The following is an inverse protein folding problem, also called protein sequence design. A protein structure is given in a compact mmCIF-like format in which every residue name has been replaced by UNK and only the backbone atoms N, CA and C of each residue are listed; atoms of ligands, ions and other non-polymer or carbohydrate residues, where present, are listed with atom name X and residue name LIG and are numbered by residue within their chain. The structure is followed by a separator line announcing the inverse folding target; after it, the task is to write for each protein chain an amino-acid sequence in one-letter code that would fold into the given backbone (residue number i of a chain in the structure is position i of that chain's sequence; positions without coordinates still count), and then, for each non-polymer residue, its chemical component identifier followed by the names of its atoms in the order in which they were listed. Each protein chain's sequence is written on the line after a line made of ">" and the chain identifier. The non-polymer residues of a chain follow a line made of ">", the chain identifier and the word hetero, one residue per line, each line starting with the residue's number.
data_IF_806570552425
#
_entry.id   IF_806570552425
#
_cell.length_a   1.000
_cell.length_b   1.000
_cell.length_c   1.000
_cell.angle_alpha   90.00
_cell.angle_beta   90.00
_cell.angle_gamma   90.00
#
_symmetry.space_group_name_H-M   'P 1'
#
loop_
_entity.id
_entity.type
_entity.pdbx_description
1 polymer ?
#
# COMPACT_ATOMS: atom_id res chain seq x y z
N UNK A 1 27.34 -6.65 -17.16
CA UNK A 1 27.62 -5.62 -16.41
C UNK A 1 28.10 -4.28 -16.88
N UNK A 2 27.18 -3.14 -16.95
CA UNK A 2 27.01 -1.89 -18.19
C UNK A 2 28.35 -1.16 -17.35
N UNK A 3 28.96 -0.62 -18.20
CA UNK A 3 30.26 0.24 -17.89
C UNK A 3 30.14 1.43 -16.84
N UNK A 4 28.66 1.66 -16.89
CA UNK A 4 28.13 2.96 -15.63
C UNK A 4 28.26 2.24 -14.33
N UNK A 5 28.06 1.11 -13.99
CA UNK A 5 27.98 0.75 -13.21
C UNK A 5 29.39 0.57 -11.89
N UNK A 6 30.68 1.03 -12.82
CA UNK A 6 32.16 1.07 -12.88
C UNK A 6 31.98 2.40 -11.78
N UNK A 7 31.66 3.40 -12.79
CA UNK A 7 31.88 4.47 -12.35
C UNK A 7 30.52 5.34 -11.34
N UNK A 8 29.73 4.94 -11.22
CA UNK A 8 28.68 4.97 -10.29
C UNK A 8 29.58 5.15 -8.84
N UNK A 9 30.28 4.18 -7.97
CA UNK A 9 30.89 3.77 -7.07
C UNK A 9 31.86 4.82 -6.46
N UNK A 10 32.46 4.78 -7.43
CA UNK A 10 34.03 6.17 -6.86
C UNK A 10 33.10 7.62 -6.65
N UNK A 11 32.44 8.14 -7.71
CA UNK A 11 31.30 9.26 -7.96
C UNK A 11 31.12 9.39 -6.94
N UNK A 12 29.96 8.27 -6.29
CA UNK A 12 29.31 8.64 -4.95
C UNK A 12 30.33 8.59 -3.50
N UNK A 13 31.04 7.73 -3.74
CA UNK A 13 31.96 8.00 -2.78
C UNK A 13 32.36 9.36 -2.31
N UNK A 14 33.16 9.84 -3.64
CA UNK A 14 33.48 11.01 -3.45
C UNK A 14 32.48 12.27 -3.34
N UNK A 15 31.56 12.32 -3.41
CA UNK A 15 29.98 13.01 -3.15
C UNK A 15 30.11 12.75 -1.75
N UNK A 16 29.44 11.53 -1.38
CA UNK A 16 29.62 10.95 -0.09
C UNK A 16 30.37 11.64 1.28
N UNK A 17 31.86 11.51 0.71
CA UNK A 17 33.65 12.07 1.43
C UNK A 17 32.68 13.39 1.21
N UNK A 18 32.58 14.48 0.28
CA UNK A 18 32.34 15.81 0.68
C UNK A 18 31.27 16.39 1.21
N UNK A 19 30.33 15.45 1.54
CA UNK A 19 29.29 15.68 2.37
C UNK A 19 29.37 15.32 3.81
N UNK A 20 30.06 13.95 4.23
CA UNK A 20 30.88 14.19 5.55
C UNK A 20 32.02 15.11 5.80
N UNK A 21 32.95 15.61 5.40
CA UNK A 21 33.19 16.85 5.59
C UNK A 21 33.25 18.01 5.94
N UNK A 22 32.04 18.28 5.39
CA UNK A 22 31.29 19.29 5.51
C UNK A 22 30.14 19.10 7.10
N UNK A 23 29.52 18.28 7.37
CA UNK A 23 29.24 18.01 8.77
C UNK A 23 30.16 18.02 9.68
N UNK A 24 31.59 17.60 9.48
CA UNK A 24 32.46 17.56 10.36
C UNK A 24 33.04 18.98 10.40
N UNK A 25 33.07 19.77 9.76
CA UNK A 25 33.19 21.24 9.77
C UNK A 25 32.54 21.86 10.50
N UNK A 26 31.12 21.52 10.39
CA UNK A 26 30.14 21.95 11.35
C UNK A 26 29.94 21.59 12.66
N UNK A 27 30.23 20.46 12.84
CA UNK A 27 30.24 19.52 14.84
C UNK A 27 31.84 20.89 14.95
N UNK A 28 32.68 20.58 14.15
CA UNK A 28 34.43 21.03 14.97
C UNK A 28 34.36 22.64 15.22
N UNK A 29 33.21 23.03 14.50
CA UNK A 29 32.38 24.96 14.73
C UNK A 29 31.71 25.11 15.59
N UNK A 30 30.95 24.23 15.67
CA UNK A 30 29.73 24.59 16.65
C UNK A 30 30.43 25.10 18.08
N UNK A 31 29.54 26.17 18.57
CA UNK A 31 29.76 26.74 20.01
C UNK A 31 29.40 25.63 21.33
N UNK A 32 28.62 24.43 20.76
CA UNK A 32 27.82 23.23 22.11
C UNK A 32 28.82 22.10 21.64
N UNK A 33 29.45 21.53 22.46
CA UNK A 33 30.09 20.14 22.21
C UNK A 33 28.46 19.38 21.36
N UNK A 34 28.34 18.10 20.54
CA UNK A 34 27.77 17.56 19.86
C UNK A 34 28.28 16.12 20.84
N UNK A 35 27.18 15.70 21.74
CA UNK A 35 27.83 14.64 22.34
C UNK A 35 27.19 13.15 21.27
N UNK A 36 26.10 13.06 20.62
CA UNK A 36 25.51 11.84 19.82
C UNK A 36 24.83 12.85 19.10
N UNK A 37 24.25 11.77 18.15
CA UNK A 37 23.35 11.92 17.25
C UNK A 37 22.27 10.81 16.76
N UNK A 38 21.30 11.14 16.82
CA UNK A 38 19.99 10.08 17.12
C UNK A 38 19.02 10.60 15.93
N UNK A 39 18.86 9.47 15.26
CA UNK A 39 18.37 9.84 13.85
C UNK A 39 17.05 8.96 13.60
N UNK A 40 16.01 9.76 13.26
CA UNK A 40 14.41 9.27 12.80
C UNK A 40 14.04 9.71 11.82
N UNK A 41 14.00 8.86 10.50
CA UNK A 41 13.49 8.97 9.52
C UNK A 41 12.33 8.19 9.59
N UNK A 42 11.56 9.12 8.20
CA UNK A 42 10.22 9.19 7.81
C UNK A 42 10.07 9.16 6.58
N UNK A 43 9.19 8.45 5.93
CA UNK A 43 8.96 7.96 4.15
C UNK A 43 7.61 7.63 4.07
N UNK A 44 7.42 8.05 3.21
CA UNK A 44 5.96 7.23 2.18
C UNK A 44 5.82 6.81 1.23
N UNK A 45 5.70 5.62 0.42
CA UNK A 45 5.20 5.06 -0.85
C UNK A 45 6.58 5.81 -1.46
N UNK A 46 7.54 6.00 -2.54
CA UNK A 46 8.48 5.91 -3.08
C UNK A 46 9.79 7.06 -1.96
N UNK A 47 9.20 7.69 -1.31
CA UNK A 47 10.04 8.52 0.00
C UNK A 47 10.27 7.58 1.08
N UNK A 48 9.47 5.99 1.23
CA UNK A 48 9.64 5.05 1.86
C UNK A 48 10.80 4.01 1.40
N UNK A 49 10.62 4.04 0.41
CA UNK A 49 11.60 3.33 -0.95
C UNK A 49 13.42 3.99 -0.59
N UNK A 50 12.87 5.62 -0.25
CA UNK A 50 14.15 6.77 -0.73
C UNK A 50 15.04 6.88 0.79
N UNK A 51 14.34 6.21 1.46
CA UNK A 51 14.00 6.14 3.21
C UNK A 51 15.13 5.13 3.78
N UNK A 52 14.54 3.83 3.48
CA UNK A 52 15.33 2.49 3.36
C UNK A 52 16.90 2.69 2.60
N UNK A 53 16.53 3.21 1.53
CA UNK A 53 18.18 3.31 0.61
C UNK A 53 18.99 4.54 1.41
N UNK A 54 18.52 5.59 1.98
CA UNK A 54 18.88 6.80 2.59
C UNK A 54 19.69 5.81 3.97
N UNK A 55 19.21 4.95 4.68
CA UNK A 55 19.66 4.71 5.60
C UNK A 55 20.98 3.55 5.15
N UNK A 56 21.08 2.62 4.35
CA UNK A 56 21.79 1.79 3.34
C UNK A 56 23.04 3.05 3.36
N UNK A 57 23.24 4.31 2.25
CA UNK A 57 24.10 4.91 2.24
C UNK A 57 24.40 5.74 3.26
N UNK A 58 23.62 6.14 4.33
CA UNK A 58 24.63 6.88 6.02
C UNK A 58 25.19 6.05 6.32
N UNK A 59 25.24 4.82 6.61
CA UNK A 59 26.08 3.69 7.01
C UNK A 59 27.30 2.96 6.07
N UNK A 60 27.00 3.35 4.96
CA UNK A 60 27.94 3.71 3.92
C UNK A 60 29.14 4.69 4.10
N UNK A 61 29.06 5.72 4.82
CA UNK A 61 29.65 6.26 5.36
C UNK A 61 29.95 6.92 6.81
N UNK A 62 29.46 6.21 7.65
CA UNK A 62 29.57 5.93 8.65
C UNK A 62 30.97 4.93 9.22
N UNK A 63 31.38 5.51 10.24
CA UNK A 63 32.75 4.90 10.31
C UNK A 63 32.28 3.95 11.87
N UNK A 64 33.45 2.80 11.99
CA UNK A 64 33.18 2.16 12.86
C UNK A 64 33.21 2.58 14.76
N UNK A 65 33.00 2.50 15.35
CA UNK A 65 33.53 3.42 16.25
C UNK A 65 33.73 2.31 17.71
N UNK A 66 34.47 2.86 18.38
CA UNK A 66 35.36 1.78 19.50
C UNK A 66 35.96 0.25 19.39
N UNK A 67 35.00 -0.74 19.96
CA UNK A 67 35.50 -2.10 19.66
C UNK A 67 34.52 -3.02 18.92
N UNK A 68 34.57 -2.15 17.43
CA UNK A 68 33.47 -2.52 16.80
C UNK A 68 31.17 -2.90 16.39
N UNK A 69 31.45 -1.81 17.53
CA UNK A 69 29.69 -1.97 18.32
C UNK A 69 29.43 -0.56 18.20
N UNK A 70 29.22 0.19 17.20
CA UNK A 70 28.99 1.53 16.80
C UNK A 70 28.86 2.22 16.00
N UNK A 71 28.70 3.35 15.32
CA UNK A 71 28.87 3.85 14.38
C UNK A 71 29.07 5.66 14.66
N UNK A 72 29.99 6.14 14.17
CA UNK A 72 30.21 7.82 14.07
C UNK A 72 29.82 8.13 12.18
N UNK A 73 29.59 9.44 13.02
CA UNK A 73 29.81 10.41 11.27
C UNK A 73 30.44 12.01 12.59
N UNK A 74 31.37 12.05 11.15
CA UNK A 74 31.98 13.14 11.54
C UNK A 74 32.75 13.30 13.11
N UNK A 75 33.07 11.86 13.51
CA UNK A 75 33.54 11.89 14.91
C UNK A 75 32.73 11.61 16.42
N UNK A 76 31.63 12.07 15.83
CA UNK A 76 30.74 12.14 16.85
C UNK A 76 29.45 10.80 15.83
N UNK A 77 29.27 10.04 17.55
CA UNK A 77 28.40 8.77 17.84
C UNK A 77 26.97 8.96 17.59
N UNK A 78 26.76 8.02 16.57
CA UNK A 78 25.35 8.04 15.82
C UNK A 78 25.00 6.99 16.22
N UNK A 79 23.04 7.05 15.82
CA UNK A 79 22.23 5.99 15.80
C UNK A 79 21.30 6.00 15.05
N UNK A 80 20.58 5.58 14.45
CA UNK A 80 19.38 5.38 13.32
C UNK A 80 18.17 4.40 14.52
N UNK A 81 17.88 5.31 15.68
CA UNK A 81 16.86 4.98 16.39
C UNK A 81 15.40 4.57 15.82
N UNK A 82 14.51 5.43 14.56
CA UNK A 82 13.89 5.07 14.55
C UNK A 82 13.53 4.83 12.71
N UNK A 83 13.22 3.97 11.91
CA UNK A 83 12.48 4.16 10.78
C UNK A 83 11.07 3.82 10.62
N UNK A 84 10.44 4.76 10.29
CA UNK A 84 9.00 5.13 10.34
C UNK A 84 8.40 5.14 9.00
N UNK A 85 7.89 4.24 7.95
CA UNK A 85 7.87 4.05 7.07
C UNK A 85 5.81 3.49 6.23
N UNK A 86 5.63 4.36 5.80
CA UNK A 86 4.02 4.16 4.76
C UNK A 86 4.05 3.50 3.64
N UNK A 87 3.59 2.65 3.72
CA UNK A 87 3.26 1.97 1.92
C UNK A 87 4.32 1.96 1.17
N UNK A 88 5.70 1.51 1.16
CA UNK A 88 7.02 1.11 0.17
C UNK A 88 6.28 0.65 -0.81
N UNK A 89 6.43 1.52 -1.70
CA UNK A 89 6.38 1.35 -3.19
C UNK A 89 7.91 1.81 -3.76
N UNK A 90 8.66 0.95 -3.91
CA UNK A 90 9.59 1.30 -5.21
C UNK A 90 9.91 0.91 -6.58
N UNK A 91 8.51 1.04 -6.90
CA UNK A 91 8.57 1.18 -8.65
C UNK A 91 9.00 2.82 -8.68
N UNK A 92 9.84 2.64 -9.98
CA UNK A 92 9.92 4.09 -10.38
C UNK A 92 10.06 4.17 -11.60
N UNK A 93 8.80 4.73 -12.16
CA UNK A 93 8.66 5.14 -13.86
C UNK A 93 7.66 3.83 -14.69
N UNK A 94 8.06 3.46 -15.48
CA UNK A 94 6.74 2.71 -16.38
C UNK A 94 6.83 0.96 -16.32
N UNK A 95 7.18 1.01 -15.02
CA UNK A 95 7.18 -0.36 -14.76
C UNK A 95 6.42 -1.76 -14.59
N UNK A 96 5.05 -1.16 -14.43
CA UNK A 96 4.29 -1.63 -13.89
C UNK A 96 3.64 -2.37 -15.78
N UNK A 97 3.52 -1.81 -16.61
CA UNK A 97 3.67 -1.92 -18.11
C UNK A 97 3.74 -3.18 -18.56
N UNK A 98 5.23 -3.71 -18.08
CA UNK A 98 6.24 -4.35 -18.61
C UNK A 98 5.91 -5.78 -17.45
N UNK A 99 5.33 -6.93 -17.98
CA UNK A 99 5.60 -8.10 -17.03
C UNK A 99 6.73 -8.74 -16.60
N UNK A 100 7.61 -8.07 -17.29
CA UNK A 100 9.07 -9.05 -16.95
C UNK A 100 10.21 -7.94 -16.47
N UNK A 101 9.67 -6.81 -16.18
CA UNK A 101 10.46 -6.02 -15.19
C UNK A 101 9.88 -5.40 -14.16
N UNK A 102 9.85 -5.41 -12.79
CA UNK A 102 9.68 -5.31 -11.57
C UNK A 102 9.79 -3.41 -11.34
N UNK A 103 10.44 -2.82 -12.30
CA UNK A 103 10.43 -1.30 -12.12
C UNK A 103 11.22 -0.68 -11.04
N UNK A 104 12.07 -1.81 -10.30
CA UNK A 104 12.85 -1.16 -9.56
C UNK A 104 14.49 -0.30 -10.39
N UNK A 105 14.26 0.74 -9.97
CA UNK A 105 15.97 0.91 -10.63
C UNK A 105 16.73 0.58 -9.47
N UNK A 106 18.32 0.61 -9.58
CA UNK A 106 19.27 0.12 -9.23
C UNK A 106 19.45 0.63 -7.50
N UNK A 107 18.88 1.84 -7.50
CA UNK A 107 19.09 2.68 -6.13
C UNK A 107 17.29 2.30 -5.34
N UNK A 108 17.20 1.62 -5.66
CA UNK A 108 15.68 1.02 -5.29
C UNK A 108 15.43 -0.44 -4.83
N UNK A 109 16.18 -1.55 -5.84
CA UNK A 109 16.55 -2.64 -5.43
C UNK A 109 17.08 -3.73 -4.93
N UNK A 110 16.91 -4.43 -4.73
CA UNK A 110 17.73 -5.77 -4.11
C UNK A 110 18.56 -5.32 -2.44
N UNK A 111 19.59 -5.08 -2.04
CA UNK A 111 19.79 -4.80 -0.81
C UNK A 111 18.90 -3.22 -0.57
N UNK A 112 19.15 -2.49 -0.83
CA UNK A 112 18.67 -1.23 -0.69
C UNK A 112 17.26 -1.29 -0.49
N UNK A 113 16.28 -2.14 -0.65
CA UNK A 113 15.07 -2.06 -0.19
C UNK A 113 14.70 -3.16 1.30
N UNK A 114 15.88 -3.74 1.54
CA UNK A 114 15.51 -4.69 3.14
C UNK A 114 15.93 -3.43 3.95
N UNK A 115 15.61 -3.56 5.25
CA UNK A 115 15.96 -2.99 6.47
C UNK A 115 17.38 -2.92 6.80
N UNK A 116 17.74 -1.92 6.94
CA UNK A 116 19.53 -2.31 7.62
C UNK A 116 19.86 -2.57 8.86
N UNK A 117 20.32 -3.51 9.03
CA UNK A 117 20.52 -4.01 10.44
C UNK A 117 20.43 -3.19 11.67
N UNK A 118 20.89 -2.22 11.56
CA UNK A 118 21.75 -1.33 12.02
C UNK A 118 19.88 -0.21 12.93
N UNK A 119 19.05 -0.40 12.10
CA UNK A 119 17.83 0.19 12.50
C UNK A 119 17.03 -0.08 13.77
N UNK A 120 17.35 0.57 14.76
CA UNK A 120 16.37 -0.24 16.31
C UNK A 120 15.67 -0.34 16.14
N UNK A 121 14.35 0.04 15.53
CA UNK A 121 13.16 0.11 15.49
C UNK A 121 12.31 0.87 13.84
N UNK A 122 12.07 -0.44 13.33
CA UNK A 122 11.45 0.00 11.96
C UNK A 122 9.97 -0.66 11.98
N UNK A 123 9.26 0.28 11.88
CA UNK A 123 7.65 0.45 11.47
C UNK A 123 7.30 0.51 10.31
N UNK A 124 6.63 -0.48 9.55
CA UNK A 124 5.50 -0.01 8.19
C UNK A 124 4.75 -0.19 8.33
N UNK A 125 3.79 0.59 8.02
CA UNK A 125 2.39 0.95 7.77
C UNK A 125 1.74 0.80 6.23
N UNK A 126 1.27 -0.46 6.06
CA UNK A 126 0.47 -0.41 4.91
C UNK A 126 -0.99 -0.58 4.85
N UNK A 127 -1.30 -0.79 3.11
CA UNK A 127 -2.69 -0.37 2.48
C UNK A 127 -3.28 -1.88 2.64
N UNK A 128 -4.64 -2.54 2.63
CA UNK A 128 -4.91 -3.31 2.47
C UNK A 128 -5.25 -3.19 1.03
N UNK A 129 -6.04 -2.53 0.46
CA UNK A 129 -6.63 -2.17 -0.85
C UNK A 129 -6.39 -1.59 -2.21
N UNK A 130 -5.19 -1.14 -1.94
CA UNK A 130 -4.33 -0.54 -3.34
C UNK A 130 -4.39 -1.94 -4.04
N UNK A 131 -4.67 -1.44 -5.46
CA UNK A 131 -4.79 -2.48 -6.92
C UNK A 131 -4.14 -1.81 -8.05
N UNK A 132 -3.41 -0.45 -7.82
CA UNK A 132 -2.73 -0.26 -8.98
C UNK A 132 -1.78 -0.96 -9.79
N UNK A 133 -1.42 -1.02 -10.63
CA UNK A 133 -0.37 -1.91 -10.88
C UNK A 133 1.19 -1.53 -10.62
N UNK A 134 0.88 -0.20 -10.82
CA UNK A 134 2.54 0.87 -10.88
C UNK A 134 2.70 0.91 -8.82
N UNK A 135 1.69 0.48 -8.63
CA UNK A 135 2.33 0.76 -7.15
C UNK A 135 1.95 -0.70 -5.97
N UNK A 136 3.28 -1.76 -6.51
CA UNK A 136 3.54 -2.84 -5.64
C UNK A 136 4.16 -2.85 -4.51
N UNK A 137 3.78 -3.35 -3.31
CA UNK A 137 4.50 -2.95 -2.01
C UNK A 137 5.98 -3.96 -1.58
N UNK A 138 6.11 -3.01 -1.00
CA UNK A 138 7.80 -3.83 -0.78
C UNK A 138 7.77 -3.69 1.01
N UNK A 139 7.73 -5.08 1.38
CA UNK A 139 7.97 -5.65 2.87
C UNK A 139 8.93 -5.24 3.34
N UNK A 140 8.59 -4.93 5.02
CA UNK A 140 9.70 -4.68 5.28
C UNK A 140 10.34 -5.60 6.89
N UNK A 141 10.56 -6.87 5.96
CA UNK A 141 11.01 -7.99 6.72
C UNK A 141 11.42 -8.31 7.90
N UNK A 142 12.20 -7.66 8.18
CA UNK A 142 12.63 -7.19 9.74
C UNK A 142 12.27 -5.91 10.53
N UNK A 143 11.33 -5.59 10.18
CA UNK A 143 10.42 -4.41 10.41
C UNK A 143 9.22 -5.19 11.67
N UNK A 144 8.54 -4.22 12.08
CA UNK A 144 7.12 -4.10 12.45
C UNK A 144 6.02 -3.47 11.57
N UNK A 145 5.56 -4.61 10.71
CA UNK A 145 4.56 -4.38 10.02
C UNK A 145 3.10 -4.42 10.54
N UNK A 146 2.15 -3.24 10.29
CA UNK A 146 0.56 -3.43 10.48
C UNK A 146 -0.23 -3.00 9.19
N UNK A 147 -0.86 -3.83 8.64
CA UNK A 147 -1.93 -3.49 7.78
C UNK A 147 -3.03 -2.52 8.13
N UNK A 148 -3.32 -1.32 7.53
CA UNK A 148 -4.29 -0.26 7.64
C UNK A 148 -5.53 -0.54 6.45
N UNK A 149 -6.72 -0.51 6.94
CA UNK A 149 -7.47 -0.77 5.89
C UNK A 149 -7.40 1.06 5.04
N UNK A 150 -8.14 0.80 3.44
CA UNK A 150 -8.11 1.95 2.57
C UNK A 150 -6.88 1.79 1.51
N UNK A 151 -6.49 2.50 0.48
CA UNK A 151 -5.48 2.57 -0.16
C UNK A 151 -4.09 2.83 0.05
N UNK A 152 -3.07 3.70 -0.82
CA UNK A 152 -2.29 3.86 -0.83
C UNK A 152 -2.35 5.46 -0.50
N UNK A 153 -2.83 5.97 -0.76
CA UNK A 153 -3.15 7.19 -0.13
C UNK A 153 -4.02 7.42 0.85
N UNK A 154 -5.05 6.65 1.51
CA UNK A 154 -5.65 6.76 2.24
C UNK A 154 -4.39 6.90 3.90
N UNK A 155 -3.56 5.39 3.87
CA UNK A 155 -2.48 5.29 4.43
C UNK A 155 -1.74 5.75 4.46
N UNK A 156 -1.13 6.60 3.57
CA UNK A 156 -0.17 7.60 3.76
C UNK A 156 -0.25 9.10 3.36
N UNK A 157 -2.10 9.45 3.59
CA UNK A 157 -2.37 11.24 4.00
C UNK A 157 -2.22 11.71 2.88
N UNK A 158 -2.35 11.03 1.80
CA UNK A 158 -2.00 11.74 0.13
C UNK A 158 -3.21 12.44 -0.04
N UNK A 159 -4.87 12.38 -0.12
CA UNK A 159 -5.81 13.22 -0.44
C UNK A 159 -6.05 14.16 0.61
N UNK A 160 -7.04 15.04 -0.18
CA UNK A 160 -7.60 16.08 0.86
C UNK A 160 -8.34 16.08 1.54
N UNK A 161 -9.23 16.60 2.47
CA UNK A 161 -10.54 16.59 2.67
C UNK A 161 -11.71 16.42 2.01
N UNK A 162 -12.18 15.53 2.24
CA UNK A 162 -13.45 16.13 0.93
C UNK A 162 -13.13 15.06 -0.44
N UNK A 163 -11.92 14.61 -0.67
CA UNK A 163 -11.63 14.05 -2.23
C UNK A 163 -12.79 12.78 -2.18
N UNK A 164 -13.36 12.98 -3.40
CA UNK A 164 -14.24 12.07 -4.37
C UNK A 164 -15.34 11.88 -2.98
N UNK A 165 -15.83 12.88 -2.26
CA UNK A 165 -17.06 12.86 -1.08
C UNK A 165 -16.40 11.99 -0.28
N UNK A 166 -15.29 12.05 0.28
CA UNK A 166 -15.24 11.24 1.26
C UNK A 166 -14.70 11.89 2.52
N UNK A 167 -14.78 11.59 3.95
CA UNK A 167 -14.30 12.34 4.80
C UNK A 167 -15.34 13.67 5.12
N UNK A 168 -16.57 13.41 5.22
CA UNK A 168 -17.67 14.41 5.70
C UNK A 168 -18.86 13.80 6.89
N UNK A 169 -18.69 15.04 7.85
CA UNK A 169 -18.99 15.12 9.01
C UNK A 169 -20.32 16.02 9.31
N UNK A 170 -21.47 15.98 9.49
CA UNK A 170 -22.45 17.15 9.35
C UNK A 170 -22.58 17.47 7.69
N UNK A 171 -22.08 16.88 6.66
CA UNK A 171 -22.54 17.40 5.55
C UNK A 171 -21.13 18.27 5.08
N UNK A 172 -20.33 18.29 6.19
CA UNK A 172 -18.45 18.77 5.47
C UNK A 172 -17.89 18.37 5.37
N UNK A 173 -16.82 18.81 4.23
CA UNK A 173 -15.51 17.89 4.71
C UNK A 173 -14.66 17.69 5.80
N UNK A 174 -13.88 17.62 6.45
CA UNK A 174 -13.26 17.22 7.92
C UNK A 174 -12.03 16.73 7.39
N UNK A 175 -11.37 16.91 8.24
CA UNK A 175 -10.24 16.69 7.99
C UNK A 175 -9.37 15.26 8.88
N UNK A 176 -10.20 15.91 10.15
CA UNK A 176 -10.12 15.15 11.12
C UNK A 176 -10.88 13.37 10.92
N UNK A 177 -11.53 13.25 10.13
CA UNK A 177 -12.41 12.60 9.65
C UNK A 177 -11.98 11.46 8.25
N UNK A 178 -10.54 11.92 8.21
CA UNK A 178 -10.14 11.05 7.15
C UNK A 178 -9.23 9.56 7.87
N UNK A 179 -9.31 8.88 7.25
CA UNK A 179 -8.80 7.26 7.13
C UNK A 179 -7.26 7.60 7.46
N UNK A 180 -6.33 8.42 7.20
CA UNK A 180 -4.93 8.61 7.22
C UNK A 180 -4.89 9.03 8.60
N UNK A 181 -6.00 9.37 9.21
CA UNK A 181 -5.52 10.06 10.73
C UNK A 181 -5.24 9.35 11.83
N UNK A 182 -5.77 7.65 11.79
CA UNK A 182 -5.36 6.78 12.17
C UNK A 182 -3.76 5.96 12.21
N UNK A 183 -3.53 5.77 11.27
CA UNK A 183 -2.16 5.71 10.92
C UNK A 183 -1.07 6.61 11.51
N UNK A 184 -1.20 8.03 10.81
CA UNK A 184 -0.51 9.05 11.09
C UNK A 184 -0.27 9.29 13.00
N UNK A 185 -1.35 9.10 13.46
CA UNK A 185 -1.46 9.36 15.36
C UNK A 185 -0.74 7.86 15.57
N UNK A 186 -1.11 6.75 15.52
CA UNK A 186 -0.16 5.07 15.15
C UNK A 186 1.22 5.65 15.40
N UNK A 187 1.71 6.24 13.94
CA UNK A 187 3.19 5.82 13.79
C UNK A 187 3.94 7.54 14.73
N UNK A 188 2.94 7.91 14.89
CA UNK A 188 3.87 9.53 15.75
C UNK A 188 3.77 8.54 17.39
N UNK A 189 3.18 8.01 17.89
CA UNK A 189 3.30 6.98 19.23
C UNK A 189 4.24 6.40 18.89
N UNK A 190 4.67 5.27 17.79
CA UNK A 190 5.95 4.63 17.66
C UNK A 190 7.10 5.51 17.39
N UNK A 191 7.13 6.86 16.90
CA UNK A 191 8.34 7.14 16.69
C UNK A 191 8.35 7.95 18.34
N UNK A 192 7.47 8.18 19.01
CA UNK A 192 7.92 9.12 20.35
C UNK A 192 8.37 7.67 20.86
N UNK A 193 7.93 6.59 21.37
CA UNK A 193 7.77 5.43 22.15
C UNK A 193 9.51 4.69 21.37
N UNK A 194 10.04 4.92 20.42
CA UNK A 194 11.40 4.98 20.06
C UNK A 194 12.08 6.17 20.31
N UNK A 195 11.76 6.94 20.77
CA UNK A 195 12.93 8.29 21.01
C UNK A 195 12.77 9.41 20.37
N UNK A 196 12.22 9.17 19.59
CA UNK A 196 11.71 10.59 18.05
C UNK A 196 11.68 11.89 19.05
N UNK A 197 12.34 12.93 18.94
CA UNK A 197 11.79 14.18 19.74
C UNK A 197 11.06 14.91 19.21
N UNK A 198 9.86 14.46 19.04
CA UNK A 198 8.55 15.09 19.01
C UNK A 198 7.77 15.29 19.43
N UNK A 199 6.84 16.00 19.34
CA UNK A 199 6.18 17.15 20.42
C UNK A 199 5.24 15.85 20.88
N UNK A 200 4.43 15.56 22.34
CA UNK A 200 3.78 14.72 22.34
C UNK A 200 2.27 15.39 22.18
N UNK A 201 1.11 14.04 22.80
CA UNK A 201 -0.14 14.23 22.23
C UNK A 201 -0.62 15.89 22.95
N UNK A 202 -0.34 16.08 24.09
CA UNK A 202 -0.63 16.56 24.46
C UNK A 202 -0.35 18.29 24.74
N UNK A 203 1.10 18.16 24.51
CA UNK A 203 1.03 19.30 23.80
C UNK A 203 1.08 20.29 22.92
N UNK A 204 0.44 18.92 21.36
CA UNK A 204 -0.22 19.24 19.95
C UNK A 204 -1.32 19.72 20.44
N UNK A 205 -2.59 19.16 21.28
CA UNK A 205 -3.64 19.35 21.72
C UNK A 205 -3.65 21.07 22.42
N UNK A 206 -2.65 21.48 22.72
CA UNK A 206 -2.64 23.05 22.82
C UNK A 206 -2.34 23.91 22.02
N UNK A 207 -1.92 23.06 21.18
CA UNK A 207 -2.13 23.99 19.43
C UNK A 207 -3.14 23.83 18.74
N UNK A 208 -4.00 24.93 18.40
CA UNK A 208 -5.59 24.60 17.54
C UNK A 208 -5.12 24.10 16.49
N UNK A 209 -4.03 24.49 15.67
CA UNK A 209 -4.07 23.85 14.50
C UNK A 209 -3.53 22.91 14.22
N UNK A 210 -2.32 22.45 14.99
CA UNK A 210 -1.84 21.03 15.51
C UNK A 210 -2.83 20.03 15.63
N UNK A 211 -3.69 20.38 16.72
CA UNK A 211 -4.95 19.78 16.99
C UNK A 211 -5.50 18.90 16.17
N UNK A 212 -6.46 19.81 14.85
CA UNK A 212 -6.82 19.71 13.73
C UNK A 212 -6.01 18.55 13.12
N UNK A 213 -4.48 18.87 12.58
CA UNK A 213 -4.41 18.10 11.87
C UNK A 213 -3.87 16.72 12.53
N UNK A 214 -3.75 16.55 13.84
CA UNK A 214 -4.05 15.36 14.64
C UNK A 214 -4.76 14.41 15.20
N UNK A 215 -6.50 15.51 14.69
CA UNK A 215 -7.80 14.63 15.51
C UNK A 215 -7.79 13.69 14.96
N UNK A 216 -8.82 12.92 15.12
CA UNK A 216 -9.32 11.81 14.89
C UNK A 216 -10.82 11.81 15.52
N UNK A 217 -11.86 12.04 14.27
CA UNK A 217 -13.44 12.39 14.44
C UNK A 217 -14.10 11.27 15.26
N UNK A 218 -14.79 10.94 15.93
CA UNK A 218 -15.16 9.88 16.86
C UNK A 218 -15.88 9.13 15.86
N UNK A 219 -16.89 9.34 14.84
CA UNK A 219 -17.72 8.34 13.86
C UNK A 219 -16.41 7.69 13.05
N UNK A 220 -15.32 8.50 13.19
CA UNK A 220 -14.39 7.42 11.86
C UNK A 220 -13.99 6.67 13.01
N UNK A 221 -13.33 6.80 14.43
CA UNK A 221 -12.95 5.72 15.27
C UNK A 221 -14.41 4.44 15.64
N UNK A 222 -15.45 5.00 15.61
CA UNK A 222 -16.72 3.89 15.58
C UNK A 222 -16.68 3.02 14.61
N UNK A 223 -16.51 3.74 13.45
CA UNK A 223 -16.78 3.10 11.74
C UNK A 223 -15.61 1.82 11.39
N UNK A 224 -13.71 2.62 12.29
CA UNK A 224 -12.70 2.00 11.91
C UNK A 224 -13.23 0.53 12.75
N UNK A 225 -13.55 1.16 14.22
CA UNK A 225 -13.41 -0.17 15.21
C UNK A 225 -14.68 -1.32 15.28
N UNK A 226 -15.99 -0.64 14.36
CA UNK A 226 -16.74 -1.62 13.42
C UNK A 226 -16.41 -2.85 12.84
N UNK A 227 -15.40 -1.96 11.54
CA UNK A 227 -14.86 -2.81 10.55
C UNK A 227 -13.84 -3.68 11.53
N UNK A 228 -12.96 -3.35 12.46
CA UNK A 228 -12.16 -4.35 12.75
C UNK A 228 -11.97 -5.58 13.47
N UNK A 229 -13.49 -5.18 14.45
CA UNK A 229 -14.44 -6.22 15.12
C UNK A 229 -15.11 -7.70 14.31
N UNK A 230 -15.27 -6.97 12.89
CA UNK A 230 -15.97 -7.78 11.80
C UNK A 230 -15.09 -8.92 11.43
N UNK A 231 -13.79 -8.42 11.04
CA UNK A 231 -13.20 -8.76 10.17
C UNK A 231 -11.68 -9.71 10.93
N UNK A 232 -11.87 -10.03 12.22
CA UNK A 232 -11.02 -10.12 13.09
C UNK A 232 -8.77 -9.36 12.75
N UNK A 233 -8.29 -9.89 13.63
CA UNK A 233 -6.90 -10.02 13.09
C UNK A 233 -6.89 -11.16 12.50
N UNK A 234 -6.86 -11.00 11.49
CA UNK A 234 -6.42 -12.41 10.26
C UNK A 234 -5.44 -12.60 10.10
N UNK A 235 -5.31 -14.06 11.17
CA UNK A 235 -3.74 -14.25 11.28
C UNK A 235 -3.64 -14.96 9.59
N UNK A 236 -2.30 -15.05 9.26
CA UNK A 236 -1.67 -15.47 8.23
C UNK A 236 -0.68 -14.32 7.56
N UNK A 237 0.18 -14.70 6.56
CA UNK A 237 1.00 -13.62 5.83
C UNK A 237 0.34 -12.35 5.19
N UNK A 238 0.94 -11.38 5.03
CA UNK A 238 0.62 -10.46 5.06
C UNK A 238 -0.29 -10.04 3.47
N UNK A 239 0.53 -10.88 2.55
CA UNK A 239 -0.07 -11.29 1.18
C UNK A 239 -1.27 -11.66 1.15
N UNK A 240 -1.77 -12.85 2.06
CA UNK A 240 -3.12 -13.40 2.04
C UNK A 240 -3.96 -12.51 2.47
N UNK A 241 -3.41 -11.88 3.62
CA UNK A 241 -4.75 -10.74 4.26
C UNK A 241 -5.14 -9.60 3.45
N UNK A 242 -3.95 -9.29 2.30
CA UNK A 242 -4.00 -8.44 1.22
C UNK A 242 -5.28 -9.08 0.37
N UNK A 243 -4.73 -9.94 -0.09
CA UNK A 243 -5.47 -10.47 -0.86
C UNK A 243 -7.32 -10.97 -0.66
N UNK A 244 -7.28 -11.56 1.20
CA UNK A 244 -8.84 -11.56 1.11
C UNK A 244 -9.51 -9.89 1.57
N UNK A 245 -8.99 -9.02 1.75
CA UNK A 245 -9.43 -7.84 1.66
C UNK A 245 -9.49 -7.21 0.41
N UNK A 246 -8.95 -7.09 -0.53
CA UNK A 246 -8.65 -7.27 -1.85
C UNK A 246 -10.67 -7.44 -2.58
N UNK A 247 -11.00 -9.30 -2.07
CA UNK A 247 -11.94 -9.79 -2.46
C UNK A 247 -13.22 -9.03 -1.80
N UNK A 248 -13.34 -8.34 -0.50
CA UNK A 248 -14.33 -7.77 -0.43
C UNK A 248 -14.41 -6.34 -0.56
N UNK A 249 -13.55 -5.47 -0.80
CA UNK A 249 -13.02 -4.47 -2.13
C UNK A 249 -13.90 -4.81 -3.45
N UNK A 250 -13.33 -5.58 -3.90
CA UNK A 250 -14.05 -6.32 -5.26
C UNK A 250 -15.42 -6.66 -5.43
N UNK A 251 -15.67 -6.93 -4.32
CA UNK A 251 -17.51 -7.58 -3.85
C UNK A 251 -18.02 -6.44 -3.70
N UNK A 252 -17.87 -5.06 -2.70
CA UNK A 252 -18.46 -3.67 -2.71
C UNK A 252 -18.18 -3.44 -3.89
N UNK A 253 -17.58 -3.02 -4.65
CA UNK A 253 -17.24 -3.00 -6.13
C UNK A 253 -18.26 -3.16 -7.61
N UNK A 254 -18.79 -4.68 -6.94
CA UNK A 254 -19.87 -5.39 -7.93
C UNK A 254 -21.05 -5.23 -7.11
N UNK A 255 -21.22 -4.87 -6.05
CA UNK A 255 -22.59 -4.30 -4.69
C UNK A 255 -22.81 -2.67 -5.71
N UNK A 256 -21.93 -1.90 -5.46
CA UNK A 256 -22.21 -0.50 -6.43
C UNK A 256 -22.20 -0.60 -7.63
N UNK A 257 -21.86 -1.76 -8.73
CA UNK A 257 -22.15 -1.93 -10.30
C UNK A 257 -23.21 -1.60 -10.65
N UNK A 258 -24.25 -2.26 -10.04
CA UNK A 258 -25.73 -2.03 -10.71
C UNK A 258 -26.42 -1.18 -10.39
N UNK A 259 -27.50 -1.49 -11.79
CA UNK A 259 -28.38 -0.26 -11.50
C UNK A 259 -29.50 0.24 -10.56
N UNK A 260 -29.57 1.19 -10.09
CA UNK A 260 -30.84 1.43 -8.56
C UNK A 260 -30.33 1.96 -7.76
N UNK A 261 -30.85 2.27 -6.37
CA UNK A 261 -30.40 2.80 -5.64
C UNK A 261 -29.34 2.31 -4.81
N UNK A 262 -28.73 0.95 -5.30
CA UNK A 262 -27.21 0.61 -4.33
C UNK A 262 -26.24 1.22 -5.73
N UNK A 263 -26.97 1.56 -6.78
CA UNK A 263 -25.32 1.99 -7.69
C UNK A 263 -24.72 3.05 -6.55
N UNK A 264 -23.33 3.11 -7.28
CA UNK A 264 -21.72 4.20 -6.83
C UNK A 264 -23.00 5.59 -7.04
N UNK A 265 -23.38 5.86 -8.29
CA UNK A 265 -23.73 7.50 -8.87
C UNK A 265 -25.12 7.47 -7.62
N UNK A 266 -25.78 7.18 -7.00
CA UNK A 266 -26.59 7.01 -5.70
C UNK A 266 -26.42 7.42 -4.82
N UNK A 267 -24.88 6.87 -4.21
CA UNK A 267 -24.42 7.01 -2.86
C UNK A 267 -24.36 8.51 -2.24
N UNK A 268 -24.48 9.07 -1.12
CA UNK A 268 -24.02 9.95 -1.03
C UNK A 268 -22.73 10.64 -1.08
N UNK A 269 -21.56 9.55 -0.98
CA UNK A 269 -20.34 10.20 -1.31
C UNK A 269 -20.32 10.51 -2.62
N UNK A 270 -20.86 9.86 -3.83
CA UNK A 270 -20.59 10.15 -5.18
C UNK A 270 -21.43 11.47 -5.07
N UNK A 271 -22.48 11.90 -4.64
CA UNK A 271 -23.62 13.49 -4.64
C UNK A 271 -22.72 14.42 -3.64
N UNK A 272 -21.84 13.94 -2.71
CA UNK A 272 -21.13 15.25 -2.38
C UNK A 272 -19.43 15.64 -3.14
N UNK A 273 -18.60 14.99 -3.85
CA UNK A 273 -17.83 14.40 -4.36
C UNK A 273 -17.59 15.92 -5.21
N UNK A 274 -16.78 16.71 -5.55
CA UNK A 274 -16.97 17.74 -6.14
C UNK A 274 -16.99 17.60 -7.84
N UNK A 275 -17.15 18.23 -8.91
CA UNK A 275 -17.62 17.94 -10.35
C UNK A 275 -16.33 17.33 -10.83
N UNK A 276 -14.89 16.97 -10.63
CA UNK A 276 -13.84 16.81 -11.51
C UNK A 276 -14.13 15.17 -10.75
N UNK A 277 -14.07 14.83 -9.01
CA UNK A 277 -14.01 13.73 -8.69
C UNK A 277 -15.18 13.00 -9.27
N UNK A 278 -16.51 13.90 -9.69
CA UNK A 278 -17.45 12.92 -9.85
C UNK A 278 -17.57 12.47 -11.49
N UNK A 279 -16.77 13.28 -12.54
CA UNK A 279 -16.55 12.76 -13.64
C UNK A 279 -15.54 11.44 -13.28
N UNK A 280 -14.17 11.70 -12.31
CA UNK A 280 -13.40 10.48 -12.67
C UNK A 280 -14.23 9.12 -12.05
N UNK A 281 -14.93 9.31 -10.87
CA UNK A 281 -15.56 7.88 -10.66
C UNK A 281 -16.87 7.55 -11.16
N UNK A 282 -17.13 8.23 -12.57
CA UNK A 282 -18.53 7.82 -12.91
C UNK A 282 -17.86 7.25 -14.42
N UNK A 283 -16.23 7.67 -14.76
CA UNK A 283 -15.75 6.94 -15.72
C UNK A 283 -15.27 5.72 -15.48
N UNK A 284 -14.58 5.93 -14.33
CA UNK A 284 -14.14 4.37 -13.55
C UNK A 284 -15.00 3.21 -13.54
N UNK A 285 -16.44 3.94 -12.66
CA UNK A 285 -17.89 2.64 -12.95
C UNK A 285 -17.88 2.25 -14.11
N UNK A 286 -18.17 3.08 -15.16
CA UNK A 286 -18.35 2.61 -16.78
C UNK A 286 -17.36 1.93 -17.11
N UNK A 287 -15.98 2.35 -16.70
CA UNK A 287 -15.14 1.70 -17.31
C UNK A 287 -15.22 0.10 -16.97
N UNK A 288 -15.09 0.08 -15.74
CA UNK A 288 -15.70 -1.74 -14.57
C UNK A 288 -16.52 -2.04 -15.13
N UNK A 289 -17.89 -1.02 -15.64
CA UNK A 289 -18.91 -2.32 -16.22
C UNK A 289 -18.51 -2.76 -17.42
N UNK A 290 -17.90 -2.01 -18.03
CA UNK A 290 -17.79 -2.43 -19.74
C UNK A 290 -16.62 -3.80 -19.82
N UNK A 291 -15.42 -3.75 -18.36
CA UNK A 291 -14.84 -4.83 -18.49
C UNK A 291 -15.82 -6.41 -18.24
N UNK A 292 -16.48 -5.87 -16.58
CA UNK A 292 -16.94 -7.07 -16.32
C UNK A 292 -18.25 -7.82 -17.49
N UNK A 293 -18.58 -6.65 -18.06
CA UNK A 293 -19.69 -7.39 -19.08
C UNK A 293 -19.18 -8.34 -20.08
N UNK A 294 -18.14 -7.53 -20.76
CA UNK A 294 -16.83 -8.05 -21.71
C UNK A 294 -16.72 -9.39 -21.40
N UNK A 295 -16.16 -9.74 -19.64
CA UNK A 295 -15.23 -11.21 -19.42
C UNK A 295 -16.40 -11.93 -18.69
N UNK A 296 -17.93 -11.56 -18.69
CA UNK A 296 -18.95 -12.31 -18.08
C UNK A 296 -19.31 -13.22 -19.99
N UNK A 297 -19.12 -11.90 -20.69
CA UNK A 297 -19.90 -12.86 -22.02
C UNK A 297 -18.82 -13.63 -22.70
N UNK A 298 -17.76 -13.15 -22.66
CA UNK A 298 -16.62 -14.54 -22.42
C UNK A 298 -16.28 -15.78 -22.06
N UNK A 299 -16.62 -15.29 -21.07
CA UNK A 299 -17.20 -16.96 -19.76
C UNK A 299 -18.13 -17.69 -20.17
N UNK A 300 -19.09 -17.21 -20.81
CA UNK A 300 -20.31 -17.68 -21.26
C UNK A 300 -20.08 -18.32 -22.14
N UNK A 301 -19.76 -17.60 -23.32
CA UNK A 301 -19.06 -18.05 -24.90
C UNK A 301 -18.32 -19.02 -24.71
N UNK A 302 -16.88 -19.18 -23.63
CA UNK A 302 -16.45 -20.02 -23.79
C UNK A 302 -17.14 -21.81 -22.90
N UNK A 303 -17.43 -21.38 -22.36
CA UNK A 303 -18.70 -22.17 -21.35
C UNK A 303 -19.51 -23.14 -22.77
N UNK A 304 -19.98 -22.26 -23.50
CA UNK A 304 -20.67 -23.26 -24.55
C UNK A 304 -19.90 -23.31 -25.78
N UNK A 305 -18.71 -23.04 -25.93
CA UNK A 305 -17.60 -23.57 -26.86
C UNK A 305 -17.26 -24.73 -26.59
N UNK A 306 -16.93 -25.42 -25.33
CA UNK A 306 -16.27 -26.35 -24.30
C UNK A 306 -17.47 -27.48 -24.51
N UNK A 307 -18.62 -26.56 -24.84
CA UNK A 307 -20.33 -27.73 -24.15
C UNK A 307 -20.10 -28.78 -25.86
N UNK A 308 -20.23 -27.50 -26.71
CA UNK A 308 -20.12 -28.06 -28.09
C UNK A 308 -19.12 -28.54 -28.32
N UNK A 309 -17.84 -28.77 -28.33
CA UNK A 309 -16.66 -29.54 -28.39
C UNK A 309 -16.91 -31.23 -28.06
N UNK A 310 -17.55 -31.05 -26.63
CA UNK A 310 -17.73 -32.34 -25.66
C UNK A 310 -19.11 -32.98 -26.38
N UNK A 311 -20.13 -32.57 -27.10
CA UNK A 311 -21.01 -32.65 -27.66
C UNK A 311 -20.29 -33.70 -29.25
N UNK A 312 -19.27 -32.92 -29.64
CA UNK A 312 -18.67 -33.28 -30.56
C UNK A 312 -17.43 -34.57 -30.42
N UNK A 313 -17.26 -34.45 -29.85
CA UNK A 313 -16.35 -36.03 -29.27
C UNK A 313 -16.73 -36.48 -28.76
N UNK A 314 -18.06 -36.72 -28.06
CA UNK A 314 -19.17 -37.76 -27.98
C UNK A 314 -20.10 -38.71 -29.55
N UNK A 315 -20.40 -37.57 -29.91
CA UNK A 315 -20.64 -37.72 -31.41
C UNK A 315 -19.46 -38.92 -32.38
N UNK A 316 -18.26 -38.20 -32.55
CA UNK A 316 -17.15 -39.32 -33.37
C UNK A 316 -17.22 -39.97 -32.70
N UNK A 317 -16.87 -40.60 -30.89
CA UNK A 317 -16.87 -42.04 -29.96
C UNK A 317 -18.21 -42.99 -30.45
N UNK A 318 -19.40 -42.27 -31.07
CA UNK A 318 -20.44 -43.01 -30.79
C UNK A 318 -19.93 -43.21 -32.63
N UNK A 319 -20.06 -42.49 -33.73
CA UNK A 319 -19.37 -43.15 -35.23
C UNK A 319 -18.43 -44.07 -35.02
N UNK A 320 -17.58 -44.04 -34.48
CA UNK A 320 -16.41 -45.12 -34.10
C UNK A 320 -16.78 -46.11 -33.48
N UNK A 321 -17.74 -46.31 -32.60
CA UNK A 321 -18.37 -47.71 -32.21
C UNK A 321 -18.95 -48.28 -33.77
N UNK A 322 -19.99 -47.67 -34.09
CA UNK A 322 -20.44 -48.25 -35.22
C UNK A 322 -20.10 -48.14 -35.99
N UNK A 323 -18.63 -48.33 -36.51
CA UNK A 323 -17.72 -48.21 -37.49
C UNK A 323 -17.94 -47.10 -39.06
N UNK A 324 -18.55 -46.11 -38.66
CA UNK A 324 -18.68 -45.08 -39.73
C UNK A 324 -18.04 -43.81 -39.24
N UNK A 325 -17.70 -43.49 -40.25
CA UNK A 325 -16.82 -42.02 -39.92
C UNK A 325 -17.81 -40.90 -39.96
N UNK A 326 -17.75 -40.18 -39.36
CA UNK A 326 -18.76 -38.63 -38.62
C UNK A 326 -17.85 -37.60 -38.65
N UNK A 327 -18.08 -36.63 -39.90
CA UNK A 327 -17.69 -35.67 -39.82
C UNK A 327 -18.47 -34.29 -39.46
N UNK A 328 -17.87 -33.75 -38.52
CA UNK A 328 -18.44 -32.96 -37.67
C UNK A 328 -17.67 -31.68 -37.77
N UNK A 329 -18.31 -30.52 -38.41
CA UNK A 329 -17.69 -29.40 -38.69
C UNK A 329 -17.22 -29.07 -36.63
N UNK A 330 -15.77 -28.36 -36.46
CA UNK A 330 -15.25 -27.88 -35.14
C UNK A 330 -15.77 -26.25 -35.27
N UNK A 331 -16.38 -25.76 -34.48
CA UNK A 331 -17.09 -24.63 -34.36
C UNK A 331 -15.66 -23.97 -34.07
N UNK A 332 -15.25 -22.21 -34.07
CA UNK A 332 -15.01 -21.70 -33.67
C UNK A 332 -15.39 -20.93 -32.32
N UNK A 333 -14.58 -20.46 -31.50
CA UNK A 333 -14.38 -19.65 -30.26
C UNK A 333 -14.63 -18.43 -30.98
N UNK A 334 -15.77 -17.76 -30.28
CA UNK A 334 -15.62 -16.06 -30.37
C UNK A 334 -14.41 -15.42 -30.08
N UNK A 335 -14.26 -14.29 -29.97
CA UNK A 335 -13.49 -13.48 -29.68
C UNK A 335 -13.53 -13.17 -28.33
N UNK A 336 -14.21 -12.88 -27.72
CA UNK A 336 -14.55 -13.09 -26.22
C UNK A 336 -14.12 -14.38 -25.70
N UNK A 337 -14.45 -15.83 -25.63
CA UNK A 337 -14.21 -16.50 -25.77
C UNK A 337 -12.67 -16.90 -25.29
N UNK A 338 -12.32 -16.25 -26.57
CA UNK A 338 -10.90 -16.52 -26.66
C UNK A 338 -9.61 -15.39 -25.62
N UNK A 339 -10.43 -14.53 -25.87
CA UNK A 339 -10.02 -13.37 -24.46
C UNK A 339 -9.90 -13.77 -22.73
N UNK A 340 -11.53 -14.30 -22.91
CA UNK A 340 -11.58 -14.99 -21.74
C UNK A 340 -10.71 -15.93 -21.10
N UNK A 341 -10.40 -16.88 -22.34
CA UNK A 341 -9.33 -18.21 -22.09
C UNK A 341 -7.91 -17.81 -21.55
N UNK A 342 -7.92 -16.49 -22.04
CA UNK A 342 -6.34 -15.95 -21.24
C UNK A 342 -5.90 -15.09 -20.12
N UNK A 343 -7.45 -14.71 -19.16
CA UNK A 343 -7.21 -14.15 -18.41
C UNK A 343 -6.56 -15.29 -17.27
N UNK A 344 -6.16 -14.06 -16.31
CA UNK A 344 -5.67 -15.44 -14.69
C UNK A 344 -6.53 -16.06 -14.00
N UNK A 345 -6.10 -16.87 -13.44
CA UNK A 345 -7.16 -17.67 -12.85
C UNK A 345 -7.88 -17.08 -11.79
N UNK A 346 -7.10 -15.81 -10.62
CA UNK A 346 -7.31 -15.00 -9.91
C UNK A 346 -7.96 -13.90 -10.56
N UNK A 347 -7.78 -13.19 -11.15
CA UNK A 347 -8.82 -12.46 -12.27
C UNK A 347 -10.27 -13.06 -12.86
N UNK A 348 -10.53 -14.40 -12.79
CA UNK A 348 -11.76 -15.25 -12.80
C UNK A 348 -12.16 -15.13 -11.75
N UNK A 349 -11.65 -15.57 -10.74
CA UNK A 349 -12.39 -15.53 -8.94
C UNK A 349 -13.05 -14.22 -8.85
N UNK A 350 -12.12 -13.12 -8.73
CA UNK A 350 -12.78 -11.92 -8.90
C UNK A 350 -13.69 -11.32 -9.84
N UNK A 351 -13.56 -12.09 -10.92
CA UNK A 351 -14.76 -11.37 -11.47
C UNK A 351 -16.09 -12.44 -11.05
N UNK A 352 -16.16 -13.89 -10.55
CA UNK A 352 -17.27 -14.84 -10.22
C UNK A 352 -17.46 -14.03 -8.89
N UNK A 353 -17.14 -13.28 -7.81
CA UNK A 353 -17.41 -12.59 -6.89
C UNK A 353 -18.72 -11.13 -7.25
N UNK A 354 -17.95 -10.97 -8.06
CA UNK A 354 -19.23 -9.31 -8.83
C UNK A 354 -20.35 -10.28 -9.47
N UNK A 355 -20.16 -11.32 -10.45
CA UNK A 355 -20.83 -11.99 -10.89
C UNK A 355 -22.34 -13.01 -9.88
N UNK A 356 -22.03 -13.20 -8.70
CA UNK A 356 -22.57 -13.97 -8.17
C UNK A 356 -22.90 -12.79 -6.99
N UNK A 357 -22.83 -11.48 -7.17
CA UNK A 357 -23.30 -10.62 -6.01
C UNK A 357 -22.87 -11.68 -4.24
N UNK A 358 -21.23 -11.59 -4.39
CA UNK A 358 -20.72 -11.97 -3.29
C UNK A 358 -21.75 -10.77 -2.29
N UNK A 359 -21.83 -10.98 -1.43
CA UNK A 359 -21.86 -10.58 0.16
C UNK A 359 -20.82 -9.73 0.64
N UNK A 360 -21.20 -8.59 0.98
CA UNK A 360 -19.72 -7.15 1.90
C UNK A 360 -20.71 -7.07 3.11
N UNK A 361 -19.80 -7.35 4.28
CA UNK A 361 -19.81 -7.13 5.54
C UNK A 361 -20.50 -5.65 6.10
N UNK A 362 -21.29 -5.16 6.17
CA UNK A 362 -21.94 -4.02 6.94
C UNK A 362 -20.90 -2.52 6.96
N UNK A 363 -20.14 -3.69 8.33
CA UNK A 363 -19.30 -2.55 8.48
C UNK A 363 -17.84 -2.14 7.22
N UNK A 364 -18.31 -3.21 6.69
CA UNK A 364 -17.10 -2.75 5.20
C UNK A 364 -17.67 -2.04 4.40
N UNK A 365 -18.57 -2.03 4.12
CA UNK A 365 -19.27 -1.41 3.38
C UNK A 365 -19.52 0.09 3.13
N UNK A 366 -19.43 0.44 5.42
CA UNK A 366 -19.51 1.81 6.05
C UNK A 366 -17.87 2.43 5.51
N UNK A 367 -17.12 1.17 5.89
CA UNK A 367 -15.86 2.07 5.63
C UNK A 367 -15.28 2.17 4.13
N UNK A 368 -16.35 1.37 3.22
CA UNK A 368 -15.60 1.75 1.85
C UNK A 368 -16.42 3.03 1.06
N UNK A 369 -17.70 3.15 1.67
CA UNK A 369 -18.48 4.30 1.17
C UNK A 369 -18.23 5.81 2.01
N UNK A 370 -17.81 5.56 2.76
CA UNK A 370 -17.18 6.76 3.92
C UNK A 370 -15.80 7.44 3.50
N UNK A 371 -14.99 6.25 3.69
CA UNK A 371 -13.68 6.88 4.19
C UNK A 371 -12.81 6.19 2.72
N UNK A 372 -12.69 4.73 2.57
CA UNK A 372 -11.72 4.44 1.54
C UNK A 372 -11.89 5.37 -0.17
N UNK A 373 -11.02 5.98 -0.49
CA UNK A 373 -10.90 6.62 -1.90
C UNK A 373 -10.82 5.00 -2.54
N UNK A 374 -11.12 5.87 -4.09
CA UNK A 374 -11.09 5.03 -5.24
C UNK A 374 -9.69 5.08 -5.82
N UNK A 375 -8.08 4.36 -5.84
CA UNK A 375 -7.19 5.07 -6.15
C UNK A 375 -6.92 4.59 -7.71
N UNK A 376 -8.01 3.95 -8.45
CA UNK A 376 -8.00 3.87 -9.90
C UNK A 376 -8.80 4.80 -10.65
N UNK A 377 -9.86 5.67 -10.00
CA UNK A 377 -10.64 6.75 -10.16
C UNK A 377 -9.68 8.13 -10.89
N UNK A 378 -9.41 8.58 -11.37
CA UNK A 378 -8.66 9.92 -12.11
C UNK A 378 -7.24 9.49 -11.86
N UNK A 379 -6.97 8.58 -11.88
CA UNK A 379 -5.36 8.02 -12.25
C UNK A 379 -5.06 7.99 -13.34
N UNK A 380 -4.15 9.10 -14.39
CA UNK A 380 -4.19 8.88 -15.21
C UNK A 380 -2.49 8.68 -15.58
N UNK A 381 -2.39 7.78 -16.82
CA UNK A 381 -1.25 7.66 -17.43
C UNK A 381 -0.91 8.15 -18.75
N UNK A 382 -0.44 9.50 -18.74
CA UNK A 382 -0.61 10.27 -20.00
C UNK A 382 -2.33 10.90 -20.02
N UNK A 383 -3.30 10.27 -21.32
CA UNK A 383 -4.50 10.49 -21.56
C UNK A 383 -5.56 9.43 -21.11
N UNK A 384 -4.80 8.14 -20.61
CA UNK A 384 -5.25 7.01 -20.32
C UNK A 384 -5.19 6.74 -18.74
N UNK A 385 -6.50 5.92 -18.55
CA UNK A 385 -6.30 5.05 -16.78
C UNK A 385 -5.79 3.74 -16.67
N UNK A 386 -5.32 3.25 -16.09
CA UNK A 386 -5.07 1.86 -16.31
C UNK A 386 -6.66 0.89 -16.41
N UNK A 387 -7.62 1.45 -16.38
CA UNK A 387 -8.83 0.42 -16.38
C UNK A 387 -9.48 0.72 -17.95
N UNK A 388 -8.69 1.70 -18.95
CA UNK A 388 -8.62 1.75 -20.61
C UNK A 388 -7.46 2.09 -21.21
N UNK A 389 -6.43 1.78 -20.72
CA UNK A 389 -5.16 1.74 -21.80
C UNK A 389 -5.43 0.38 -22.95
N UNK A 390 -5.08 1.08 -23.88
CA UNK A 390 -5.24 0.73 -25.25
C UNK A 390 -3.70 -0.76 -25.16
N UNK A 391 -4.37 -1.52 -26.13
CA UNK A 391 -3.82 -3.21 -25.81
C UNK A 391 -2.70 -3.41 -24.60
N UNK A 392 -3.38 -2.93 -23.79
CA UNK A 392 -2.77 -3.64 -22.44
C UNK A 392 -3.62 -3.89 -21.61
N UNK A 393 -4.03 -4.89 -21.01
CA UNK A 393 -5.30 -5.80 -20.11
C UNK A 393 -4.58 -5.45 -18.69
N UNK A 394 -5.17 -4.62 -18.26
CA UNK A 394 -4.52 -4.50 -16.78
C UNK A 394 -5.45 -5.18 -15.88
N UNK A 395 -6.75 -5.95 -16.27
CA UNK A 395 -7.61 -6.12 -15.63
C UNK A 395 -8.42 -5.00 -14.64
N UNK A 396 -8.25 -4.17 -14.38
CA UNK A 396 -8.08 -2.53 -13.67
C UNK A 396 -8.76 -3.51 -12.04
N UNK A 397 -9.79 -3.71 -11.23
CA UNK A 397 -10.45 -3.84 -10.16
C UNK A 397 -10.22 -5.20 -10.00
N UNK A 398 -10.06 -6.51 -11.04
CA UNK A 398 -9.70 -7.53 -10.78
C UNK A 398 -8.53 -8.05 -10.99
N UNK A 399 -7.77 -7.36 -9.88
CA UNK A 399 -6.74 -8.33 -9.95
C UNK A 399 -6.11 -8.04 -8.28
N UNK A 400 -5.53 -8.65 -8.22
CA UNK A 400 -4.54 -8.18 -6.75
C UNK A 400 -3.18 -7.67 -6.57
N UNK A 401 -3.16 -6.98 -5.56
CA UNK A 401 -1.64 -6.12 -5.50
C UNK A 401 -0.66 -6.91 -5.39
N UNK A 402 0.67 -6.42 -6.27
CA UNK A 402 1.78 -7.28 -6.08
C UNK A 402 2.15 -6.79 -4.58
N UNK A 403 3.36 -7.80 -4.43
CA UNK A 403 3.70 -7.67 -3.09
C UNK A 403 5.12 -8.87 -3.20
N UNK A 404 6.09 -7.42 -2.87
CA UNK A 404 7.28 -7.84 -2.46
C UNK A 404 7.99 -8.04 -0.96
N UNK A 405 8.72 -9.53 -1.28
CA UNK A 405 9.53 -9.72 0.48
C UNK A 405 10.79 -10.00 0.31
N UNK A 406 11.68 -8.87 0.71
CA UNK A 406 12.93 -8.85 0.59
C UNK A 406 13.78 -9.15 1.81
N UNK A 407 14.13 -10.15 2.18
CA UNK A 407 14.86 -11.02 3.28
C UNK A 407 16.11 -9.97 3.50
N UNK A 408 15.88 -9.09 5.00
CA UNK A 408 17.21 -8.30 5.18
C UNK A 408 18.29 -9.21 6.06
N UNK A 409 19.64 -8.68 6.39
CA UNK A 409 20.18 -9.01 6.68
C UNK A 409 19.99 -8.89 8.24
N UNK A 410 20.72 -10.32 9.13
CA UNK A 410 20.40 -10.30 10.03
C UNK A 410 21.48 -8.95 10.72
N UNK A 411 20.69 -8.42 11.99
CA UNK A 411 21.89 -7.30 12.81
C UNK A 411 22.54 -8.42 13.47
N UNK A 412 24.41 -8.35 13.82
CA UNK A 412 25.57 -8.45 14.17
C UNK A 412 25.19 -8.05 15.46
N UNK A 413 24.97 -8.87 16.49
CA UNK A 413 24.57 -9.24 17.79
C UNK A 413 26.46 -8.30 18.58
N UNK A 414 25.78 -6.99 19.00
CA UNK A 414 27.11 -6.38 19.95
C UNK A 414 26.84 -6.88 21.06
N UNK A 415 28.21 -7.52 21.91
CA UNK A 415 27.98 -7.97 23.11
C UNK A 415 27.94 -7.15 24.37
N UNK A 416 28.21 -5.79 23.99
CA UNK A 416 28.13 -4.88 25.46
C UNK A 416 26.96 -3.44 24.93
N UNK A 417 26.15 -3.69 25.74
CA UNK A 417 24.95 -2.54 25.63
C UNK A 417 24.92 -1.83 26.59
N UNK A 418 26.05 -1.97 27.25
CA UNK A 418 26.71 -0.87 28.04
C UNK A 418 26.94 0.43 27.72
N UNK A 419 26.97 0.74 26.07
CA UNK A 419 27.99 2.15 26.13
C UNK A 419 26.61 2.94 24.85
N UNK A 420 25.09 2.39 25.36
CA UNK A 420 24.22 3.59 24.76
C UNK A 420 23.77 3.72 25.84
N UNK A 421 23.21 5.18 26.12
CA UNK A 421 22.14 5.64 27.55
C UNK A 421 21.05 5.03 27.35
N UNK A 422 20.29 4.68 27.82
CA UNK A 422 18.80 3.89 28.15
C UNK A 422 18.19 5.28 27.69
N UNK A 423 17.05 4.57 26.85
CA UNK A 423 15.80 5.15 26.50
C UNK A 423 15.07 5.56 27.69
N UNK A 424 14.98 6.86 28.19
CA UNK A 424 14.43 7.09 29.43
C UNK A 424 12.98 7.38 28.71
N UNK A 425 12.34 6.89 28.51
CA UNK A 425 10.60 6.81 27.92
C UNK A 425 9.81 6.76 28.94
N UNK A 426 8.54 7.27 29.51
CA UNK A 426 7.46 6.85 30.50
C UNK A 426 6.34 6.02 30.12
N UNK A 427 6.75 4.86 30.27
CA UNK A 427 5.85 4.02 29.81
C UNK A 427 3.82 4.89 29.46
N UNK A 428 4.14 4.81 28.14
CA UNK A 428 2.57 5.19 27.56
C UNK A 428 1.50 4.14 27.40
N UNK A 429 1.63 2.94 28.06
CA UNK A 429 0.64 2.02 27.60
C UNK A 429 -0.60 2.14 28.68
N UNK A 430 0.03 2.56 29.47
CA UNK A 430 -1.37 3.05 30.41
C UNK A 430 -1.97 3.95 30.45
N UNK A 431 -1.65 5.57 29.32
CA UNK A 431 -2.14 5.89 28.47
C UNK A 431 -3.23 5.78 27.61
N UNK A 432 -3.19 4.64 26.38
CA UNK A 432 -4.49 4.50 25.80
C UNK A 432 -5.36 3.58 26.49
N UNK A 433 -5.32 2.90 27.71
CA UNK A 433 -6.37 2.24 28.47
C UNK A 433 -7.00 3.68 29.15
N UNK A 434 -6.48 4.75 29.40
CA UNK A 434 -7.68 5.94 29.87
C UNK A 434 -8.04 6.78 28.97
N UNK A 435 -6.92 6.98 27.65
CA UNK A 435 -8.12 7.57 26.33
C UNK A 435 -9.36 6.72 26.17
N UNK A 436 -9.03 5.30 26.19
CA UNK A 436 -10.72 5.04 25.58
C UNK A 436 -11.70 4.98 27.05
N UNK A 437 -11.08 5.28 27.96
CA UNK A 437 -11.79 5.08 29.57
C UNK A 437 -12.51 6.88 29.40
N UNK A 438 -11.56 7.51 29.30
CA UNK A 438 -11.63 8.73 28.86
C UNK A 438 -12.90 9.43 27.40
N UNK A 439 -13.23 9.01 26.89
CA UNK A 439 -13.99 9.50 25.84
C UNK A 439 -15.01 8.80 25.91
N UNK A 440 -15.35 7.38 26.58
CA UNK A 440 -16.57 6.82 26.54
C UNK A 440 -17.24 6.72 27.17
N UNK A 441 -17.65 8.51 27.60
CA UNK A 441 -18.42 9.48 28.84
C UNK A 441 -18.55 10.77 28.01
N UNK A 442 -19.15 10.74 27.21
CA UNK A 442 -19.96 11.73 26.60
C UNK A 442 -21.24 11.53 25.76
#
# INVERSE_FOLDING_TARGET
>A
MSKTRLLEGPLRRSLLTSIARRLENVVKNHQRRVKSVNISVFGFSRGAAQARAFVHRLYEIAEVWGSGCGYNVAGVPMQLSFLGIFDTVASVGLAGISRVSDGKWDWAAGEMMSIHPEVRQCVHFAALHEQRINFPMDLAASGREALYPGMHSDVGGGYSPGAQGKDFVDGKADGTAKLAQIPLIDMHHEAIKAGALLKTMEEIRQDSIRAQHFGCHPQLIRDYNAWLTGHGAGGGAHAEQIRAHCRQYVAWKGMRLWNGEGSLLQQPFFKQADGEDQVDLANAQRDFANLVRNLAQGKKDMASYRANLAEIDDRIEVGRRMGRPVFVPVPRASQEAYDYAKIPAETSQLLDLVLDHAPVPEASAVLFDNYVHDSLAGFYIGTYTELNIPAVSTYGYLRYRGVFNIAGRQRQECRDPSSLPPANVPDIGTAFQQMGAAMGGF
#
